data_IF_095765179817
#
_entry.id   IF_095765179817
#
_cell.length_a   1.000
_cell.length_b   1.000
_cell.length_c   1.000
_cell.angle_alpha   90.00
_cell.angle_beta   90.00
_cell.angle_gamma   90.00
#
_symmetry.space_group_name_H-M   'P 1'
#
loop_
_entity.id
_entity.type
_entity.pdbx_description
1 polymer ?
#
# COMPACT_ATOMS: atom_id res chain seq x y z
N UNK A 1 -14.01 3.34 22.76
CA UNK A 1 -14.46 2.50 21.78
C UNK A 1 -13.61 1.83 21.95
N UNK A 2 -14.00 0.08 21.50
CA UNK A 2 -12.57 -0.84 20.90
C UNK A 2 -13.08 -0.87 19.49
N UNK A 3 -11.88 -0.59 19.27
CA UNK A 3 -11.83 -1.02 17.34
C UNK A 3 -12.28 -2.19 17.64
N UNK A 4 -13.70 -2.90 16.58
CA UNK A 4 -13.50 -3.97 16.11
C UNK A 4 -13.08 -4.45 15.51
N UNK A 5 -11.59 -5.44 15.70
CA UNK A 5 -10.97 -6.00 15.18
C UNK A 5 -11.45 -7.41 14.11
N UNK A 6 -10.69 -7.21 12.89
CA UNK A 6 -11.04 -8.31 11.98
C UNK A 6 -10.95 -9.62 12.55
N UNK A 7 -11.80 -10.76 12.75
CA UNK A 7 -11.08 -11.96 12.91
C UNK A 7 -10.13 -12.59 11.68
N UNK A 8 -9.41 -13.31 11.56
CA UNK A 8 -8.68 -14.24 10.57
C UNK A 8 -9.32 -14.45 9.75
N UNK A 9 -10.28 -15.21 9.66
CA UNK A 9 -10.68 -15.52 8.11
C UNK A 9 -11.80 -13.80 7.48
N UNK A 10 -11.85 -12.98 8.27
CA UNK A 10 -12.40 -11.98 7.91
C UNK A 10 -11.24 -10.68 7.24
N UNK A 11 -10.09 -10.69 7.42
CA UNK A 11 -8.68 -10.20 7.57
C UNK A 11 -8.01 -10.82 6.37
N UNK A 12 -7.82 -12.09 5.89
CA UNK A 12 -7.78 -12.95 4.81
C UNK A 12 -8.61 -12.19 3.51
N UNK A 13 -9.70 -12.68 3.77
CA UNK A 13 -10.86 -12.08 2.68
C UNK A 13 -10.87 -10.87 2.46
N UNK A 14 -10.70 -10.11 2.90
CA UNK A 14 -10.33 -8.77 3.11
C UNK A 14 -9.20 -8.09 2.30
N UNK A 15 -8.08 -9.03 2.37
CA UNK A 15 -6.74 -8.45 1.68
C UNK A 15 -6.57 -9.06 0.64
N UNK A 16 -7.87 -9.76 0.14
CA UNK A 16 -7.90 -10.22 -1.13
C UNK A 16 -9.44 -9.72 -1.88
N UNK A 17 -10.22 -8.63 -1.10
CA UNK A 17 -10.68 -7.94 -2.26
C UNK A 17 -12.28 -8.04 -1.47
N UNK A 18 -12.66 -8.59 -0.53
CA UNK A 18 -13.79 -8.81 0.67
C UNK A 18 -13.99 -7.34 1.04
N UNK A 19 -15.31 -6.23 0.90
CA UNK A 19 -15.22 -5.41 1.83
C UNK A 19 -15.42 -6.09 3.17
N UNK A 20 -15.19 -5.28 4.20
CA UNK A 20 -15.15 -5.51 5.64
C UNK A 20 -16.83 -4.75 6.57
N UNK A 21 -17.63 -5.40 7.36
CA UNK A 21 -18.40 -4.65 8.05
C UNK A 21 -18.16 -2.88 8.52
N UNK A 22 -19.15 -2.04 8.44
CA UNK A 22 -19.46 -0.93 8.60
C UNK A 22 -18.78 -0.18 9.88
N UNK A 23 -18.70 -1.52 10.91
CA UNK A 23 -18.37 -1.56 12.34
C UNK A 23 -16.78 -1.25 12.46
N UNK A 24 -16.18 -2.27 11.36
CA UNK A 24 -14.83 -2.33 11.48
C UNK A 24 -14.10 -0.82 10.85
N UNK A 25 -15.08 0.13 9.79
CA UNK A 25 -14.56 1.04 9.28
C UNK A 25 -13.21 1.78 9.87
N UNK A 26 -13.36 2.51 10.90
CA UNK A 26 -11.97 2.93 11.44
C UNK A 26 -10.79 1.83 11.69
N UNK A 27 -11.15 0.46 11.79
CA UNK A 27 -9.80 0.02 11.75
C UNK A 27 -9.12 -0.11 10.36
N UNK A 28 -10.20 -0.08 9.21
CA UNK A 28 -9.54 -0.16 7.87
C UNK A 28 -9.01 0.97 7.63
N UNK A 29 -9.73 2.18 7.90
CA UNK A 29 -9.15 3.47 8.09
C UNK A 29 -7.54 4.02 8.27
N UNK A 30 -7.27 2.38 9.23
CA UNK A 30 -5.35 2.44 10.15
C UNK A 30 -5.19 2.09 9.32
N UNK A 31 -5.70 0.56 8.64
CA UNK A 31 -5.02 -0.04 8.19
C UNK A 31 -4.81 0.21 6.38
N UNK A 32 -5.63 0.78 5.86
CA UNK A 32 -5.41 1.56 5.04
C UNK A 32 -4.25 2.97 4.74
N UNK A 33 -4.86 3.87 5.68
CA UNK A 33 -4.00 4.95 5.59
C UNK A 33 -3.17 5.32 6.98
N UNK A 34 -2.97 4.13 7.74
CA UNK A 34 -1.75 4.42 8.91
C UNK A 34 -0.36 4.24 8.60
N UNK A 35 0.19 4.34 9.64
CA UNK A 35 1.99 4.11 8.94
C UNK A 35 2.00 2.99 9.08
N UNK A 36 2.93 2.61 8.26
CA UNK A 36 3.46 1.09 7.69
C UNK A 36 2.30 0.60 6.72
N UNK A 37 1.32 1.38 6.17
CA UNK A 37 0.39 0.88 5.10
C UNK A 37 1.05 -0.02 4.07
N UNK A 38 2.16 0.70 3.30
CA UNK A 38 2.82 0.08 1.87
C UNK A 38 3.25 -1.04 2.42
N UNK A 39 3.95 -1.21 3.63
CA UNK A 39 4.75 -2.59 4.44
C UNK A 39 3.36 -3.84 4.46
N UNK A 40 2.54 -3.32 4.56
CA UNK A 40 1.00 -4.24 5.24
C UNK A 40 0.62 -4.92 3.86
N UNK A 41 0.34 -3.54 3.06
CA UNK A 41 0.17 -3.93 1.52
C UNK A 41 1.30 -4.72 0.93
N UNK A 42 2.35 -4.80 0.66
CA UNK A 42 3.50 -5.37 -0.03
C UNK A 42 3.71 -6.95 0.55
N UNK A 43 3.83 -7.17 1.85
CA UNK A 43 3.21 -8.61 2.89
C UNK A 43 2.33 -8.94 1.80
N UNK A 44 1.20 -8.50 1.72
CA UNK A 44 0.10 -9.61 1.54
C UNK A 44 0.11 -9.49 -0.12
N UNK A 45 0.47 -8.85 -1.02
CA UNK A 45 0.55 -9.00 -2.54
C UNK A 45 1.86 -9.94 -2.64
N UNK A 46 2.73 -10.26 -1.85
CA UNK A 46 4.15 -11.09 -1.88
C UNK A 46 3.54 -12.73 -1.66
N UNK A 47 2.20 -12.84 -1.28
CA UNK A 47 2.52 -14.44 -0.68
C UNK A 47 1.32 -15.17 -2.22
N UNK A 48 0.16 -14.22 -3.01
CA UNK A 48 -0.29 -14.79 -3.89
C UNK A 48 0.61 -15.46 -4.92
N UNK A 49 1.80 -14.58 -5.57
CA UNK A 49 2.78 -15.32 -6.83
C UNK A 49 3.54 -16.11 -5.98
N UNK A 50 4.20 -16.44 -4.58
CA UNK A 50 4.54 -17.22 -3.82
C UNK A 50 3.69 -18.61 -4.09
N UNK A 51 2.34 -18.26 -3.65
CA UNK A 51 1.71 -20.10 -3.72
C UNK A 51 1.36 -20.31 -5.29
N UNK A 52 1.45 -19.33 -5.96
CA UNK A 52 1.27 -19.97 -7.70
C UNK A 52 2.72 -20.77 -7.94
N UNK A 53 3.77 -19.71 -7.87
CA UNK A 53 5.27 -20.37 -8.27
C UNK A 53 5.67 -21.93 -7.59
N UNK A 54 5.30 -22.04 -6.43
CA UNK A 54 5.99 -22.91 -5.30
C UNK A 54 5.52 -24.18 -5.64
N UNK A 55 4.62 -25.02 -6.38
CA UNK A 55 4.27 -26.22 -7.06
C UNK A 55 5.61 -26.26 -8.42
N UNK A 56 5.84 -25.21 -8.90
CA UNK A 56 7.10 -25.36 -9.62
C UNK A 56 8.28 -25.85 -8.93
N UNK A 57 8.89 -25.90 -7.97
CA UNK A 57 9.48 -26.16 -7.05
C UNK A 57 9.63 -27.40 -6.78
N UNK A 58 8.57 -27.95 -6.92
CA UNK A 58 8.62 -29.80 -6.90
C UNK A 58 9.00 -30.35 -7.86
N UNK A 59 9.15 -29.74 -9.08
CA UNK A 59 10.09 -30.50 -10.22
C UNK A 59 11.31 -30.54 -10.08
N UNK A 60 11.85 -31.95 -10.21
CA UNK A 60 13.10 -31.99 -10.26
C UNK A 60 13.83 -31.59 -11.50
N UNK A 61 14.39 -30.20 -11.04
CA UNK A 61 15.41 -29.00 -11.92
C UNK A 61 16.48 -28.32 -11.08
N UNK A 62 17.40 -27.99 -11.85
CA UNK A 62 18.63 -27.53 -10.77
C UNK A 62 18.14 -25.91 -9.94
N UNK A 63 18.89 -25.59 -9.18
CA UNK A 63 18.63 -24.21 -8.39
C UNK A 63 18.79 -23.28 -9.43
N UNK A 64 19.56 -23.24 -10.56
CA UNK A 64 19.63 -22.12 -11.20
C UNK A 64 18.50 -22.25 -12.01
N UNK A 65 17.66 -23.41 -12.64
CA UNK A 65 16.25 -23.25 -13.40
C UNK A 65 15.62 -22.81 -12.61
N UNK A 66 15.32 -23.48 -11.30
CA UNK A 66 14.07 -22.50 -10.78
C UNK A 66 14.35 -21.44 -10.62
N UNK A 67 15.40 -20.46 -10.01
CA UNK A 67 15.49 -18.82 -10.38
C UNK A 67 15.00 -18.52 -11.78
N UNK A 68 15.51 -18.64 -12.46
CA UNK A 68 15.08 -18.17 -13.94
C UNK A 68 13.85 -18.25 -14.37
N UNK A 69 12.91 -19.24 -13.84
CA UNK A 69 11.72 -19.18 -13.83
C UNK A 69 10.78 -18.62 -13.03
N UNK A 70 10.99 -18.22 -11.55
CA UNK A 70 10.69 -17.55 -10.53
C UNK A 70 10.87 -16.39 -10.07
N UNK A 71 12.06 -16.00 -10.34
CA UNK A 71 12.63 -15.08 -10.04
C UNK A 71 12.31 -13.79 -10.59
N UNK A 72 12.00 -13.77 -12.14
CA UNK A 72 11.82 -12.49 -12.76
C UNK A 72 9.82 -12.10 -12.79
N UNK A 73 9.42 -13.41 -12.85
CA UNK A 73 7.95 -13.43 -12.65
C UNK A 73 7.27 -13.16 -10.90
N UNK A 74 8.14 -13.17 -9.88
CA UNK A 74 7.64 -12.87 -8.43
C UNK A 74 7.98 -11.33 -8.46
N UNK A 75 9.43 -10.98 -9.18
CA UNK A 75 10.08 -9.61 -9.00
C UNK A 75 9.39 -8.63 -10.20
N UNK A 76 8.96 -9.14 -10.65
CA UNK A 76 7.79 -8.30 -11.88
C UNK A 76 6.26 -8.36 -11.12
N UNK A 77 5.91 -8.99 -10.04
CA UNK A 77 4.52 -9.13 -9.36
C UNK A 77 4.51 -8.20 -8.39
N UNK A 78 5.71 -7.95 -7.38
CA UNK A 78 5.87 -7.19 -6.64
C UNK A 78 6.43 -5.85 -7.08
N UNK A 79 6.92 -5.48 -8.17
CA UNK A 79 6.88 -3.95 -8.64
C UNK A 79 5.73 -3.78 -9.32
N UNK A 80 4.98 -4.55 -9.57
CA UNK A 80 3.23 -4.23 -9.53
C UNK A 80 2.84 -3.97 -8.58
N UNK A 81 3.11 -4.61 -7.65
CA UNK A 81 1.87 -4.06 -6.42
C UNK A 81 2.49 -3.32 -5.33
N UNK A 82 3.79 -2.34 -5.73
CA UNK A 82 4.41 -1.50 -5.52
C UNK A 82 3.85 0.14 -6.01
N UNK A 83 3.55 -0.62 -7.67
CA UNK A 83 3.36 0.66 -8.11
C UNK A 83 1.47 1.22 -8.47
N UNK A 84 1.24 -0.52 -8.29
CA UNK A 84 -0.17 0.10 -8.30
C UNK A 84 -1.16 -0.08 -6.88
N UNK A 85 0.00 -0.16 -5.72
CA UNK A 85 -0.28 0.36 -4.65
C UNK A 85 -1.37 1.44 -3.56
N UNK A 86 -1.03 2.78 -4.50
CA UNK A 86 -2.12 3.65 -4.39
C UNK A 86 -3.14 4.08 -4.73
N UNK A 87 -3.34 3.04 -6.45
CA UNK A 87 -4.82 3.52 -6.81
C UNK A 87 -5.42 1.81 -5.91
N UNK A 88 -4.54 1.37 -5.52
CA UNK A 88 -5.53 0.05 -4.78
C UNK A 88 -6.34 0.86 -3.67
N UNK A 89 -5.46 1.40 -2.66
CA UNK A 89 -5.28 2.01 -1.29
C UNK A 89 -6.63 2.68 -1.52
N UNK A 90 -6.82 3.80 -2.61
CA UNK A 90 -7.29 4.44 -2.81
C UNK A 90 -9.17 4.09 -3.32
N UNK A 91 -8.75 2.91 -4.16
CA UNK A 91 -9.98 2.36 -4.35
C UNK A 91 -10.95 1.41 -3.41
N UNK A 92 -9.61 0.69 -2.37
CA UNK A 92 -10.60 0.35 -1.05
C UNK A 92 -10.94 1.34 -0.02
N UNK A 93 -10.49 2.20 -0.32
CA UNK A 93 -11.25 3.67 0.94
C UNK A 93 -12.54 4.15 0.09
N UNK A 94 -12.66 4.24 -0.98
CA UNK A 94 -13.75 4.44 -1.87
C UNK A 94 -15.05 2.95 -1.79
N UNK A 95 -14.31 1.70 -1.42
CA UNK A 95 -15.48 1.21 -1.09
C UNK A 95 -15.84 0.75 0.24
N UNK A 96 -15.11 1.67 1.18
CA UNK A 96 -15.76 1.49 2.32
C UNK A 96 -16.56 2.82 2.49
N UNK A 97 -16.29 3.87 1.73
CA UNK A 97 -17.25 5.53 1.51
C UNK A 97 -16.52 6.17 2.59
N UNK A 98 -14.89 5.75 2.40
CA UNK A 98 -13.69 6.52 3.06
C UNK A 98 -13.37 7.28 2.06
N UNK A 99 -13.13 8.79 2.58
CA UNK A 99 -12.35 10.02 1.51
C UNK A 99 -11.01 9.20 1.27
N UNK A 100 -10.99 8.94 -0.22
CA UNK A 100 -9.77 8.45 -0.90
C UNK A 100 -8.49 9.40 -0.64
N UNK A 101 -8.47 10.49 -0.56
CA UNK A 101 -7.53 11.54 -0.21
C UNK A 101 -6.33 11.06 0.95
N UNK A 102 -7.18 10.28 1.87
CA UNK A 102 -6.60 10.41 3.13
C UNK A 102 -5.38 9.05 3.14
N UNK A 103 -5.27 8.60 1.61
CA UNK A 103 -3.31 8.08 1.11
C UNK A 103 -2.33 9.06 1.71
N UNK A 104 -2.85 10.37 0.87
CA UNK A 104 -1.91 11.34 0.86
C UNK A 104 -1.60 12.44 2.22
N UNK A 105 -2.94 12.19 2.88
CA UNK A 105 -2.53 12.71 4.68
C UNK A 105 -1.80 12.78 4.82
N UNK A 106 -1.00 11.46 5.07
CA UNK A 106 0.26 10.91 5.77
C UNK A 106 1.66 11.40 5.06
N UNK A 107 1.68 11.15 3.93
CA UNK A 107 2.51 11.98 3.01
C UNK A 107 2.27 13.29 3.16
N UNK A 108 1.50 14.12 3.25
CA UNK A 108 1.54 15.56 3.68
C UNK A 108 2.35 15.86 4.99
N UNK A 109 1.72 14.86 6.16
CA UNK A 109 2.66 15.21 7.32
C UNK A 109 3.60 15.11 7.40
N UNK A 110 4.55 13.97 6.91
CA UNK A 110 5.67 13.58 6.50
C UNK A 110 6.19 14.55 6.18
N UNK A 111 5.87 15.11 4.94
CA UNK A 111 6.65 16.26 4.14
C UNK A 111 6.10 17.73 4.82
N UNK A 112 5.45 17.78 5.59
CA UNK A 112 5.35 18.83 6.12
C UNK A 112 6.94 19.52 7.50
N UNK A 113 6.81 18.19 8.09
CA UNK A 113 8.03 18.40 8.71
C UNK A 113 9.28 18.63 7.97
N UNK A 114 9.28 18.37 6.88
CA UNK A 114 10.62 18.45 6.04
C UNK A 114 10.39 20.02 5.32
N UNK A 115 9.16 20.23 5.19
CA UNK A 115 9.06 21.68 4.43
C UNK A 115 8.86 22.56 5.57
N UNK A 116 8.64 22.58 7.03
CA UNK A 116 9.05 22.99 7.89
C UNK A 116 10.30 23.55 8.67
N UNK A 117 11.35 22.21 8.46
CA UNK A 117 12.81 22.44 8.43
C UNK A 117 13.67 23.03 7.35
N UNK A 118 12.99 23.11 6.40
CA UNK A 118 13.45 23.76 4.64
C UNK A 118 13.36 25.62 5.20
N UNK A 119 11.85 25.85 5.48
CA UNK A 119 11.46 26.92 6.20
C UNK A 119 12.22 27.62 7.13
N UNK A 120 12.39 26.99 7.59
CA UNK A 120 13.59 27.76 8.88
C UNK A 120 14.65 27.42 8.55
N UNK A 121 15.74 26.59 7.31
CA UNK A 121 16.59 26.97 6.98
C UNK A 121 17.08 27.92 5.81
N UNK A 122 15.97 28.30 5.05
CA UNK A 122 16.14 28.66 3.93
C UNK A 122 14.84 29.98 3.70
N UNK A 123 13.98 30.14 4.75
CA UNK A 123 12.93 31.17 4.12
C UNK A 123 11.83 30.62 3.51
N UNK A 124 10.52 31.11 3.85
CA UNK A 124 9.14 30.26 3.54
C UNK A 124 9.58 30.32 1.66
N UNK A 125 8.42 29.52 1.58
CA UNK A 125 8.88 29.31 -0.12
C UNK A 125 7.49 30.48 -0.99
N UNK A 126 7.85 30.93 -2.35
CA UNK A 126 7.14 32.19 -2.34
C UNK A 126 6.19 31.70 -3.21
N UNK A 127 5.19 32.34 -2.40
CA UNK A 127 3.64 32.22 -3.35
C UNK A 127 3.16 31.51 -4.66
N UNK A 128 3.94 31.94 -5.41
CA UNK A 128 4.05 31.22 -7.04
C UNK A 128 4.43 30.09 -7.15
N UNK A 129 4.86 29.41 -6.07
CA UNK A 129 5.32 28.24 -6.05
C UNK A 129 4.40 27.25 -5.82
N UNK A 130 3.03 27.36 -5.11
CA UNK A 130 2.38 27.13 -4.27
C UNK A 130 1.31 25.55 -6.13
N UNK A 131 1.32 26.32 -7.15
CA UNK A 131 0.56 25.37 -7.99
C UNK A 131 2.04 24.13 -7.98
N UNK A 132 3.34 23.94 -7.75
CA UNK A 132 4.25 22.58 -8.11
C UNK A 132 3.27 21.73 -6.48
N UNK A 133 2.62 22.44 -5.81
CA UNK A 133 2.72 21.71 -4.49
C UNK A 133 1.62 20.31 -4.65
N UNK A 134 0.96 20.60 -5.89
CA UNK A 134 0.12 19.28 -6.20
C UNK A 134 -0.10 18.91 -7.43
N UNK A 135 1.18 18.47 -7.49
CA UNK A 135 1.90 17.31 -8.69
C UNK A 135 2.37 16.36 -8.94
N UNK A 136 1.35 15.75 -8.00
CA UNK A 136 1.53 14.09 -7.83
C UNK A 136 0.03 13.58 -8.73
N UNK A 137 -0.31 13.39 -9.79
CA UNK A 137 -1.18 12.68 -10.60
C UNK A 137 -1.60 11.06 -10.37
N UNK A 138 -0.09 10.53 -10.01
CA UNK A 138 -0.22 9.17 -10.07
C UNK A 138 0.24 9.01 -8.25
#
# INVERSE_FOLDING_TARGET
MAAARPNIVQYIAYSYGRRLPDSMREWVKRDLAGPGALRRHMIRMAIPPLLVLAPLWLLPASLYVHLEMTVPIYTWAILMALALNKIWRRHRLAQHGIDPNLVDELRRERNAQMHEDYARRYGPRPEEARWQQNSSPF
#
